data_IF_912066608910
#
_entry.id   IF_912066608910
#
_cell.length_a   1.000
_cell.length_b   1.000
_cell.length_c   1.000
_cell.angle_alpha   90.00
_cell.angle_beta   90.00
_cell.angle_gamma   90.00
#
_symmetry.space_group_name_H-M   'P 1'
#
loop_
_entity.id
_entity.type
_entity.pdbx_description
1 polymer ?
#
# COMPACT_ATOMS: atom_id res chain seq x y z
N UNK A 1 34.99 -18.04 -41.56
CA UNK A 1 33.30 -17.53 -41.42
C UNK A 1 33.48 -16.58 -40.06
N UNK A 2 33.55 -15.14 -41.12
CA UNK A 2 33.37 -14.46 -39.58
C UNK A 2 31.81 -13.70 -38.98
N UNK A 3 31.94 -14.04 -37.97
CA UNK A 3 30.58 -13.79 -37.28
C UNK A 3 30.52 -12.45 -37.12
N UNK A 4 29.65 -12.08 -37.23
CA UNK A 4 29.13 -10.57 -37.09
C UNK A 4 28.27 -10.66 -35.71
N UNK A 5 28.81 -10.58 -34.66
CA UNK A 5 28.00 -10.21 -32.79
C UNK A 5 27.33 -8.54 -33.28
N UNK A 6 26.01 -8.84 -33.42
CA UNK A 6 25.66 -7.39 -33.38
C UNK A 6 24.97 -7.56 -31.97
N UNK A 7 25.77 -6.36 -30.84
CA UNK A 7 24.93 -6.00 -29.84
C UNK A 7 23.66 -5.42 -30.12
N UNK A 8 22.65 -5.70 -29.44
CA UNK A 8 21.56 -4.96 -29.17
C UNK A 8 21.21 -4.37 -27.63
N UNK A 9 22.18 -3.59 -27.09
CA UNK A 9 21.57 -2.72 -26.36
C UNK A 9 20.42 -2.08 -25.67
N UNK A 10 19.34 -3.23 -25.15
CA UNK A 10 18.04 -2.82 -24.67
C UNK A 10 18.59 -2.06 -23.83
N UNK A 11 17.79 -0.74 -23.15
CA UNK A 11 17.74 -0.16 -22.06
C UNK A 11 17.37 -0.82 -21.18
N UNK A 12 17.43 -1.48 -19.82
CA UNK A 12 16.58 -2.10 -18.84
C UNK A 12 16.31 -1.32 -18.14
N UNK A 13 14.63 -1.30 -17.88
CA UNK A 13 14.09 -0.68 -16.81
C UNK A 13 13.91 -1.43 -15.53
N UNK A 14 15.43 -2.41 -15.76
CA UNK A 14 15.32 -3.03 -14.16
C UNK A 14 16.87 -3.60 -14.55
N UNK A 15 18.00 -3.12 -13.35
CA UNK A 15 19.30 -2.97 -13.46
C UNK A 15 19.95 -4.60 -13.63
N UNK A 16 19.78 -5.32 -14.22
CA UNK A 16 20.69 -6.99 -14.06
C UNK A 16 19.95 -8.23 -15.26
N UNK A 17 19.76 -7.48 -16.19
CA UNK A 17 19.39 -8.76 -17.08
C UNK A 17 19.75 -8.05 -18.74
N UNK A 18 20.37 -8.81 -19.11
CA UNK A 18 21.45 -8.68 -20.49
C UNK A 18 20.98 -10.03 -21.30
N UNK A 19 20.21 -9.79 -22.47
CA UNK A 19 20.32 -10.90 -23.32
C UNK A 19 21.21 -10.36 -24.27
N UNK A 20 21.91 -11.39 -24.98
CA UNK A 20 22.19 -11.10 -25.91
C UNK A 20 22.02 -11.22 -27.42
N UNK A 21 21.44 -10.76 -27.98
CA UNK A 21 20.82 -11.17 -29.45
C UNK A 21 21.54 -11.62 -30.44
N UNK A 22 21.80 -13.25 -30.99
CA UNK A 22 22.75 -13.66 -31.86
C UNK A 22 21.89 -13.87 -33.41
N UNK A 23 22.67 -12.85 -34.46
CA UNK A 23 21.75 -13.13 -36.05
C UNK A 23 22.24 -14.10 -36.69
N UNK A 24 22.07 -15.35 -37.07
CA UNK A 24 22.49 -16.45 -38.01
C UNK A 24 22.12 -16.30 -38.54
N UNK A 25 22.37 -15.92 -39.78
CA UNK A 25 21.95 -15.98 -41.71
C UNK A 25 21.76 -17.70 -42.05
N UNK A 26 20.43 -18.13 -42.12
CA UNK A 26 20.64 -19.44 -42.65
C UNK A 26 20.26 -18.80 -44.23
N UNK A 27 21.22 -20.27 -45.35
CA UNK A 27 21.02 -19.70 -46.49
C UNK A 27 19.89 -20.57 -46.97
N UNK A 28 18.23 -19.78 -47.03
CA UNK A 28 17.21 -20.33 -47.04
C UNK A 28 16.15 -19.70 -46.63
N UNK A 29 16.22 -18.04 -46.44
CA UNK A 29 15.35 -17.13 -46.03
C UNK A 29 14.50 -16.49 -45.34
N UNK A 30 14.47 -17.76 -44.19
CA UNK A 30 13.85 -18.09 -43.00
C UNK A 30 14.85 -17.41 -41.97
N UNK A 31 14.93 -16.33 -40.82
CA UNK A 31 15.95 -15.46 -40.07
C UNK A 31 15.44 -15.90 -38.37
N UNK A 32 15.85 -16.54 -38.18
CA UNK A 32 15.72 -17.83 -36.97
C UNK A 32 16.85 -16.63 -35.86
N UNK A 33 16.33 -15.82 -34.91
CA UNK A 33 17.09 -15.10 -33.89
C UNK A 33 17.40 -15.68 -32.50
N UNK A 34 18.55 -15.97 -32.28
CA UNK A 34 18.56 -16.35 -30.79
C UNK A 34 19.73 -15.55 -30.49
N UNK A 35 19.05 -15.82 -28.76
CA UNK A 35 19.66 -15.02 -27.95
C UNK A 35 20.44 -15.69 -26.89
N UNK A 36 21.46 -15.36 -26.47
CA UNK A 36 22.68 -16.29 -25.13
C UNK A 36 21.89 -15.68 -24.03
N UNK A 37 21.54 -16.41 -22.75
CA UNK A 37 20.85 -16.29 -21.25
C UNK A 37 21.81 -16.45 -20.31
N UNK A 38 22.51 -15.38 -20.09
CA UNK A 38 23.61 -15.35 -18.78
C UNK A 38 23.29 -15.91 -18.06
N UNK A 39 22.32 -16.52 -17.44
CA UNK A 39 21.82 -17.55 -16.50
C UNK A 39 21.91 -18.91 -16.62
N UNK A 40 21.69 -19.52 -17.80
CA UNK A 40 21.81 -20.70 -18.30
C UNK A 40 22.81 -21.17 -18.95
N UNK A 41 23.57 -19.70 -18.94
CA UNK A 41 24.80 -20.18 -20.01
C UNK A 41 24.59 -20.49 -21.43
N UNK A 42 23.38 -20.83 -21.83
CA UNK A 42 23.05 -21.29 -23.69
C UNK A 42 22.37 -20.42 -24.73
N UNK A 43 22.78 -20.84 -25.36
CA UNK A 43 21.83 -19.78 -26.55
C UNK A 43 20.23 -20.60 -27.22
N UNK A 44 19.53 -19.93 -26.72
CA UNK A 44 18.27 -20.19 -27.09
C UNK A 44 17.22 -19.74 -28.23
N UNK A 45 16.59 -20.02 -28.83
CA UNK A 45 15.78 -19.67 -30.09
C UNK A 45 14.90 -18.60 -29.61
N UNK A 46 14.45 -17.38 -30.42
CA UNK A 46 13.61 -16.83 -30.37
C UNK A 46 12.05 -17.15 -31.18
N UNK A 47 11.48 -17.59 -30.25
CA UNK A 47 9.95 -17.55 -30.96
C UNK A 47 9.76 -16.43 -30.50
N UNK A 48 7.91 -16.08 -32.10
CA UNK A 48 7.58 -14.92 -32.11
C UNK A 48 6.68 -14.52 -30.86
N UNK A 49 6.01 -15.78 -30.22
CA UNK A 49 5.04 -15.68 -28.88
C UNK A 49 6.09 -16.00 -27.81
N UNK A 50 6.47 -15.25 -27.20
CA UNK A 50 7.05 -15.40 -25.92
C UNK A 50 6.39 -15.74 -25.00
N UNK A 51 5.17 -16.51 -24.93
CA UNK A 51 4.52 -17.12 -24.00
C UNK A 51 4.35 -18.57 -23.95
N UNK A 52 4.38 -19.30 -25.12
CA UNK A 52 4.53 -20.70 -25.14
C UNK A 52 5.75 -21.52 -26.00
N UNK A 53 6.61 -21.90 -25.95
CA UNK A 53 7.28 -22.76 -26.56
C UNK A 53 8.45 -23.34 -25.92
N UNK A 54 8.60 -24.58 -25.58
CA UNK A 54 9.93 -25.26 -25.95
C UNK A 54 10.83 -25.23 -26.93
N UNK A 55 11.68 -24.47 -26.91
CA UNK A 55 12.97 -25.10 -28.14
C UNK A 55 13.74 -25.95 -27.61
N UNK A 56 13.66 -26.74 -29.39
CA UNK A 56 14.73 -27.90 -28.80
C UNK A 56 16.19 -27.18 -29.61
N UNK A 57 16.97 -27.20 -28.80
CA UNK A 57 18.50 -27.09 -29.29
C UNK A 57 19.23 -28.63 -28.41
N UNK A 58 20.03 -29.07 -29.97
CA UNK A 58 20.83 -30.31 -30.23
C UNK A 58 20.02 -31.88 -29.13
N UNK A 59 18.82 -31.50 -29.90
CA UNK A 59 17.50 -32.80 -29.69
C UNK A 59 17.33 -33.03 -28.04
N UNK A 60 17.40 -31.89 -27.19
CA UNK A 60 17.13 -31.88 -25.96
C UNK A 60 16.45 -30.47 -25.93
N UNK A 61 14.78 -30.82 -25.06
CA UNK A 61 13.59 -29.80 -24.97
C UNK A 61 14.31 -29.03 -23.86
N UNK A 62 14.70 -27.95 -23.73
CA UNK A 62 14.64 -27.02 -22.73
C UNK A 62 13.71 -26.11 -22.59
N UNK A 63 12.70 -26.42 -22.18
CA UNK A 63 11.76 -24.86 -21.16
C UNK A 63 12.00 -24.12 -20.82
N UNK A 64 12.05 -23.11 -21.65
CA UNK A 64 12.63 -21.81 -21.51
C UNK A 64 11.40 -21.10 -21.36
N UNK A 65 11.50 -20.67 -19.87
CA UNK A 65 10.71 -19.14 -19.39
C UNK A 65 11.72 -17.94 -19.24
N UNK A 66 11.45 -17.54 -20.67
CA UNK A 66 12.73 -16.56 -21.18
C UNK A 66 11.90 -15.43 -20.86
N UNK A 67 11.12 -14.91 -20.84
CA UNK A 67 10.74 -13.86 -19.34
C UNK A 67 10.14 -14.49 -18.42
N UNK A 68 11.07 -14.78 -17.22
CA UNK A 68 10.17 -14.70 -16.13
C UNK A 68 8.74 -13.64 -15.70
N UNK A 69 8.10 -13.47 -16.74
CA UNK A 69 6.27 -13.23 -16.40
C UNK A 69 6.30 -14.38 -15.52
N UNK A 70 6.64 -15.13 -14.29
CA UNK A 70 5.67 -14.57 -13.65
C UNK A 70 4.81 -13.53 -13.64
N UNK A 71 3.65 -13.55 -14.13
CA UNK A 71 2.29 -12.85 -14.10
C UNK A 71 2.48 -12.79 -12.55
N UNK A 72 3.17 -11.75 -11.92
CA UNK A 72 3.20 -10.82 -10.69
C UNK A 72 1.44 -11.37 -10.51
N UNK A 73 1.14 -12.29 -9.54
CA UNK A 73 -0.89 -11.90 -9.94
C UNK A 73 -0.46 -10.35 -8.52
N UNK A 74 -0.78 -9.46 -9.32
CA UNK A 74 -0.92 -8.30 -8.80
C UNK A 74 -1.85 -8.23 -7.76
N UNK A 75 -1.35 -8.39 -6.80
CA UNK A 75 -2.15 -8.44 -5.25
C UNK A 75 -3.00 -7.17 -5.69
N UNK A 76 -4.87 -7.57 -5.12
CA UNK A 76 -5.46 -6.51 -5.36
C UNK A 76 -4.87 -5.49 -4.35
N UNK A 77 -5.10 -4.40 -4.81
CA UNK A 77 -5.12 -2.98 -3.94
C UNK A 77 -5.99 -2.92 -3.19
N UNK A 78 -5.22 -2.41 -1.90
CA UNK A 78 -5.68 -2.48 -0.84
C UNK A 78 -5.58 -0.92 -0.28
N UNK A 79 -6.37 -0.24 -0.65
CA UNK A 79 -6.61 1.48 0.42
C UNK A 79 -7.65 2.28 0.33
N UNK A 80 -8.30 2.86 1.08
CA UNK A 80 -9.55 3.26 1.63
C UNK A 80 -8.82 4.22 2.45
N UNK A 81 -10.01 5.87 1.85
CA UNK A 81 -9.85 6.82 3.22
C UNK A 81 -11.63 6.88 3.83
N UNK A 82 -11.86 7.39 4.45
CA UNK A 82 -12.87 8.03 5.14
C UNK A 82 -12.97 9.25 5.99
N UNK A 83 -13.76 10.13 5.82
CA UNK A 83 -13.97 11.34 6.59
C UNK A 83 -15.11 11.09 7.84
N UNK A 84 -15.14 12.15 8.25
CA UNK A 84 -15.83 12.55 9.86
C UNK A 84 -16.76 13.51 9.04
N UNK A 85 -17.93 13.06 9.47
CA UNK A 85 -18.97 14.24 9.08
C UNK A 85 -20.03 14.83 10.29
N UNK A 86 -19.75 14.43 11.43
CA UNK A 86 -20.62 14.81 12.59
C UNK A 86 -19.66 15.78 13.33
N UNK A 87 -20.06 16.50 13.95
CA UNK A 87 -19.09 17.18 15.56
C UNK A 87 -19.46 15.70 16.51
N UNK A 88 -18.38 15.15 17.11
CA UNK A 88 -18.34 13.81 18.21
C UNK A 88 -18.10 14.57 19.35
N UNK A 89 -18.77 14.87 20.78
CA UNK A 89 -18.67 15.12 21.74
C UNK A 89 -17.53 13.96 22.68
N UNK A 90 -16.71 14.21 23.10
CA UNK A 90 -15.59 13.90 24.24
C UNK A 90 -15.81 13.81 26.05
N UNK A 91 -16.21 13.66 26.73
CA UNK A 91 -16.21 13.74 27.80
C UNK A 91 -14.37 13.73 28.38
N UNK A 92 -14.56 14.05 29.41
CA UNK A 92 -12.83 14.08 30.16
C UNK A 92 -12.25 13.24 30.24
N UNK A 93 -11.44 12.32 30.10
CA UNK A 93 -10.82 10.88 30.39
C UNK A 93 -11.27 10.30 30.01
N UNK A 94 -12.17 10.06 28.92
CA UNK A 94 -12.83 9.07 28.36
C UNK A 94 -12.81 8.59 27.04
N UNK A 95 -12.60 7.05 26.77
CA UNK A 95 -11.53 7.14 25.38
C UNK A 95 -13.14 6.55 24.33
N UNK A 96 -12.91 7.63 23.35
CA UNK A 96 -13.88 7.04 22.42
C UNK A 96 -13.45 5.91 21.05
N UNK A 97 -14.56 5.71 20.54
CA UNK A 97 -14.42 5.29 18.83
C UNK A 97 -14.75 6.78 18.42
N UNK A 98 -13.42 7.10 17.28
CA UNK A 98 -13.51 7.93 16.30
C UNK A 98 -14.91 7.60 14.88
N UNK A 99 -15.65 8.17 14.58
CA UNK A 99 -16.66 7.76 14.01
C UNK A 99 -15.93 8.88 11.88
N UNK A 100 -16.09 8.11 11.36
CA UNK A 100 -16.12 8.74 10.10
C UNK A 100 -17.11 7.51 8.96
N UNK A 101 -17.75 8.46 8.42
CA UNK A 101 -18.86 7.73 8.02
C UNK A 101 -18.87 7.96 6.78
N UNK A 102 -18.53 9.32 6.13
CA UNK A 102 -17.95 9.12 4.69
C UNK A 102 -16.80 8.94 4.42
N UNK A 103 -17.04 7.44 3.51
CA UNK A 103 -16.05 6.67 2.51
C UNK A 103 -15.75 7.48 1.63
N UNK A 104 -14.60 7.79 1.27
CA UNK A 104 -13.91 9.11 -0.03
C UNK A 104 -14.04 7.81 -1.14
N UNK A 105 -12.93 6.52 -0.54
CA UNK A 105 -12.77 5.73 -1.39
C UNK A 105 -11.67 4.29 -1.03
N UNK A 106 -12.92 3.43 -1.66
CA UNK A 106 -12.06 1.83 -1.16
C UNK A 106 -11.55 0.95 -2.17
N UNK A 107 -10.59 1.17 -2.13
CA UNK A 107 -10.26 0.29 -3.28
C UNK A 107 -10.45 -1.71 -3.41
N UNK A 108 -10.88 -1.81 -2.00
CA UNK A 108 -10.82 -3.37 -1.63
C UNK A 108 -12.15 -3.77 -1.57
N UNK A 109 -13.25 -2.69 -1.03
CA UNK A 109 -14.52 -2.92 0.31
C UNK A 109 -14.00 -3.99 1.04
N UNK A 110 -12.77 -2.95 2.21
CA UNK A 110 -12.31 -3.40 3.41
C UNK A 110 -12.70 -2.03 4.30
N UNK A 111 -13.26 -1.16 4.03
CA UNK A 111 -14.10 -0.01 4.71
C UNK A 111 -15.12 -0.54 5.60
N UNK A 112 -16.02 -0.08 6.47
CA UNK A 112 -17.26 0.18 7.03
C UNK A 112 -17.56 1.52 7.66
N UNK A 113 -18.17 2.40 6.44
CA UNK A 113 -18.39 3.26 7.18
C UNK A 113 -19.57 3.68 8.18
N UNK A 114 -20.80 2.33 8.60
CA UNK A 114 -21.36 2.27 9.29
C UNK A 114 -20.72 2.21 10.94
N UNK A 115 -20.02 1.33 10.52
CA UNK A 115 -18.94 0.88 12.44
C UNK A 115 -17.31 1.84 12.11
N UNK A 116 -17.13 2.64 11.18
CA UNK A 116 -15.98 3.28 11.30
C UNK A 116 -14.76 2.10 11.57
N UNK A 117 -15.02 1.44 10.86
CA UNK A 117 -13.90 -0.17 10.69
C UNK A 117 -12.91 -0.40 9.72
N UNK A 118 -11.98 -0.43 9.51
CA UNK A 118 -11.59 -1.16 8.65
C UNK A 118 -10.70 -2.51 8.80
N UNK A 119 -11.44 -3.71 7.91
CA UNK A 119 -11.36 -4.90 7.78
C UNK A 119 -10.03 -5.41 6.62
N UNK A 120 -8.81 -5.91 6.63
CA UNK A 120 -7.98 -6.03 5.35
C UNK A 120 -8.69 -7.68 5.47
N UNK A 121 -8.67 -7.89 4.19
CA UNK A 121 -9.10 -9.32 3.40
C UNK A 121 -7.84 -10.22 2.87
N UNK A 122 -6.51 -9.50 3.50
CA UNK A 122 -5.57 -9.78 2.80
C UNK A 122 -4.53 -9.32 3.69
N UNK A 123 -3.19 -10.13 4.30
CA UNK A 123 -2.81 -9.94 5.26
C UNK A 123 -1.63 -9.42 4.39
N UNK A 124 -0.73 -8.73 5.40
CA UNK A 124 0.08 -7.46 4.49
C UNK A 124 0.27 -6.59 5.40
N UNK A 125 1.48 -5.47 4.91
CA UNK A 125 2.19 -4.73 5.52
C UNK A 125 1.16 -3.82 5.27
N UNK A 126 0.89 -2.56 6.22
CA UNK A 126 -0.02 -1.86 5.78
C UNK A 126 0.49 -0.49 6.81
N UNK A 127 0.22 0.92 6.33
CA UNK A 127 0.45 2.03 6.65
C UNK A 127 -1.03 2.43 6.87
N UNK A 128 -1.52 2.96 8.35
CA UNK A 128 -2.38 3.04 8.73
C UNK A 128 -2.42 4.35 9.50
N UNK A 129 -3.01 5.34 9.37
CA UNK A 129 -2.83 6.75 9.85
C UNK A 129 -4.81 6.96 10.04
N UNK A 130 -4.74 7.43 11.35
CA UNK A 130 -5.85 8.38 11.83
C UNK A 130 -5.75 9.86 12.41
N UNK A 131 -6.58 10.41 11.63
CA UNK A 131 -6.38 12.19 12.73
C UNK A 131 -7.40 12.78 12.85
N UNK A 132 -7.83 13.64 14.05
CA UNK A 132 -8.53 13.85 14.44
C UNK A 132 -8.08 15.80 14.61
N UNK A 133 -9.32 16.64 14.26
CA UNK A 133 -9.74 17.96 15.43
C UNK A 133 -10.45 18.16 16.16
N UNK A 134 -9.56 18.67 17.48
CA UNK A 134 -10.14 18.44 18.62
C UNK A 134 -10.69 19.96 19.07
N UNK A 135 -11.69 20.01 19.90
CA UNK A 135 -12.12 21.83 19.99
C UNK A 135 -12.53 21.48 21.52
N UNK A 136 -11.54 21.79 22.50
CA UNK A 136 -11.91 22.24 23.68
C UNK A 136 -13.31 22.90 24.26
N UNK A 137 -13.94 22.46 25.14
CA UNK A 137 -15.29 23.59 25.39
C UNK A 137 -14.55 24.64 26.32
N UNK A 138 -13.45 24.66 27.10
CA UNK A 138 -12.88 25.58 27.50
C UNK A 138 -11.24 25.95 27.12
N UNK A 139 -11.12 26.80 26.72
CA UNK A 139 -9.69 27.07 25.90
C UNK A 139 -9.01 27.97 27.13
N UNK A 140 -9.12 28.18 28.43
CA UNK A 140 -8.58 28.84 29.34
C UNK A 140 -7.94 27.41 29.94
N UNK A 141 -7.75 26.48 29.95
CA UNK A 141 -7.08 25.25 30.79
C UNK A 141 -6.17 24.47 29.91
N UNK A 142 -5.15 24.17 30.48
CA UNK A 142 -4.19 23.09 29.53
C UNK A 142 -5.00 21.98 29.56
N UNK A 143 -4.73 21.06 28.20
CA UNK A 143 -5.04 19.93 27.92
C UNK A 143 -3.79 18.77 27.35
N UNK A 144 -4.38 17.72 27.44
CA UNK A 144 -4.04 16.54 26.42
C UNK A 144 -5.21 15.99 25.78
N UNK A 145 -5.02 16.14 24.43
CA UNK A 145 -5.68 15.14 23.42
C UNK A 145 -4.87 14.30 22.62
N UNK A 146 -5.26 13.11 22.30
CA UNK A 146 -4.57 11.30 22.62
C UNK A 146 -5.56 10.96 21.21
N UNK A 147 -4.77 10.32 20.31
CA UNK A 147 -5.53 9.55 19.40
C UNK A 147 -4.63 8.50 19.57
N UNK A 148 -5.51 7.11 19.51
CA UNK A 148 -4.84 6.47 18.79
C UNK A 148 -5.38 4.73 17.73
N UNK A 149 -4.49 3.99 17.50
CA UNK A 149 -4.91 2.84 16.81
C UNK A 149 -4.94 1.77 17.73
N UNK A 150 -6.58 0.91 17.01
CA UNK A 150 -6.96 0.01 17.94
C UNK A 150 -6.53 -0.85 16.96
N UNK A 151 -6.20 -2.38 17.29
CA UNK A 151 -6.55 -4.11 16.43
C UNK A 151 -6.58 -4.57 17.37
N UNK A 152 -8.02 -5.25 17.10
CA UNK A 152 -8.66 -6.36 17.70
C UNK A 152 -8.95 -5.68 18.89
N UNK A 153 -9.36 -4.44 19.41
CA UNK A 153 -9.48 -4.39 20.58
C UNK A 153 -8.61 -3.93 21.27
N UNK A 154 -7.45 -4.20 21.42
CA UNK A 154 -6.46 -4.01 22.03
C UNK A 154 -5.80 -2.74 21.76
N UNK A 155 -6.05 -1.82 22.52
CA UNK A 155 -5.31 -0.39 23.38
C UNK A 155 -3.86 -0.27 22.58
N UNK A 156 -3.54 0.84 22.19
CA UNK A 156 -2.30 1.74 22.29
C UNK A 156 -1.65 1.08 21.38
N UNK A 157 -1.88 -0.01 19.97
CA UNK A 157 -1.02 -0.37 19.39
C UNK A 157 0.12 0.76 18.44
N UNK A 158 -0.75 1.91 18.49
CA UNK A 158 0.24 3.03 18.11
C UNK A 158 -0.51 4.04 19.03
N UNK A 159 0.45 5.29 19.31
CA UNK A 159 -1.01 6.22 20.29
C UNK A 159 0.16 7.77 19.58
N UNK A 160 -0.22 8.50 19.94
CA UNK A 160 -0.33 10.00 20.00
C UNK A 160 -0.92 10.60 21.00
N UNK A 161 -0.07 11.55 21.44
CA UNK A 161 -0.45 12.70 22.50
C UNK A 161 0.24 13.83 22.50
N UNK A 162 -0.58 14.68 22.45
CA UNK A 162 -0.68 16.06 22.01
C UNK A 162 -0.88 17.20 23.36
N UNK A 163 -0.29 17.68 24.08
CA UNK A 163 -0.67 18.98 25.25
C UNK A 163 -0.72 19.96 24.41
N UNK A 164 -1.40 20.82 24.99
CA UNK A 164 -2.01 22.18 24.63
C UNK A 164 -2.10 23.10 25.57
N UNK A 165 -1.19 24.57 25.43
CA UNK A 165 -1.12 25.49 26.36
C UNK A 165 -2.66 26.20 26.53
N UNK A 166 -2.99 27.22 27.59
CA UNK A 166 -3.91 27.79 27.53
C UNK A 166 -3.64 29.35 26.37
N UNK A 167 -4.37 30.12 26.00
CA UNK A 167 -4.82 30.80 25.33
C UNK A 167 -4.76 31.56 23.95
N UNK A 168 -4.82 30.32 23.12
CA UNK A 168 -5.38 29.91 21.86
C UNK A 168 -6.92 29.25 21.53
N UNK A 169 -7.49 30.15 20.89
CA UNK A 169 -8.98 29.93 20.52
C UNK A 169 -8.82 29.16 19.60
N UNK A 170 -8.12 28.30 19.38
CA UNK A 170 -8.06 27.51 18.02
C UNK A 170 -8.34 25.68 18.16
N UNK A 171 -8.65 25.25 17.09
CA UNK A 171 -9.38 23.79 17.17
C UNK A 171 -7.67 23.24 16.72
N UNK A 172 -7.32 21.73 17.78
CA UNK A 172 -6.05 21.42 17.19
C UNK A 172 -6.05 20.15 16.67
N UNK A 173 -5.24 19.76 15.62
CA UNK A 173 -4.73 18.62 14.78
C UNK A 173 -4.07 17.70 15.76
N UNK A 174 -4.49 16.34 16.19
CA UNK A 174 -3.72 15.44 16.67
C UNK A 174 -4.03 14.07 15.58
N UNK A 175 -2.81 13.80 15.24
CA UNK A 175 -2.56 12.65 14.61
C UNK A 175 -1.93 11.36 14.92
N UNK A 176 -2.14 10.17 14.86
CA UNK A 176 -1.34 8.71 14.84
C UNK A 176 -1.25 8.04 13.45
N UNK A 177 0.30 7.80 13.02
CA UNK A 177 0.51 7.38 12.32
C UNK A 177 1.51 5.62 12.08
N UNK A 178 1.22 4.80 11.77
CA UNK A 178 1.95 3.52 12.08
C UNK A 178 1.91 2.39 11.08
N UNK A 179 2.74 1.71 10.62
CA UNK A 179 2.89 0.74 9.57
C UNK A 179 2.96 -0.78 10.35
N UNK A 180 1.70 -1.66 10.38
CA UNK A 180 1.26 -2.49 10.80
C UNK A 180 1.15 -3.67 10.16
N UNK A 181 1.86 -4.67 10.79
CA UNK A 181 1.69 -5.99 9.79
C UNK A 181 0.66 -6.81 10.28
N UNK A 182 -0.77 -7.04 9.74
CA UNK A 182 -1.96 -7.11 9.70
C UNK A 182 -2.25 -8.15 9.26
N UNK A 183 -3.15 -9.09 9.60
CA UNK A 183 -3.65 -10.28 8.90
C UNK A 183 -5.17 -10.09 8.47
N UNK A 184 -5.59 -11.09 7.72
CA UNK A 184 -6.77 -11.11 7.03
C UNK A 184 -7.76 -11.06 7.94
N UNK A 185 -8.62 -10.26 8.05
CA UNK A 185 -10.02 -10.32 9.22
C UNK A 185 -9.48 -9.38 10.54
N UNK A 186 -8.21 -8.62 10.65
CA UNK A 186 -7.83 -8.05 11.63
C UNK A 186 -9.16 -6.59 11.47
N UNK A 187 -9.52 -6.40 12.97
CA UNK A 187 -10.50 -5.40 13.23
C UNK A 187 -10.03 -4.02 13.60
N UNK A 188 -9.34 -2.97 12.90
CA UNK A 188 -8.80 -1.87 12.62
C UNK A 188 -9.44 -0.47 13.02
N UNK A 189 -9.04 0.02 13.62
CA UNK A 189 -9.95 1.31 14.97
C UNK A 189 -9.09 2.77 15.19
N UNK A 190 -10.12 3.77 15.26
CA UNK A 190 -9.33 4.76 15.58
C UNK A 190 -9.83 5.22 17.01
N UNK A 191 -9.65 5.64 17.77
CA UNK A 191 -10.04 5.61 19.36
C UNK A 191 -9.52 7.24 19.40
N UNK A 192 -10.17 8.25 20.06
CA UNK A 192 -9.72 9.51 20.86
C UNK A 192 -9.87 9.53 22.18
N UNK A 193 -9.16 10.17 22.90
CA UNK A 193 -9.53 10.88 24.35
C UNK A 193 -9.12 11.99 24.60
N UNK A 194 -9.67 12.76 25.58
CA UNK A 194 -9.01 14.28 25.88
C UNK A 194 -8.86 14.13 27.59
N UNK A 195 -7.85 15.49 28.38
CA UNK A 195 -8.11 15.19 29.53
C UNK A 195 -9.22 15.78 30.17
N UNK A 196 -10.15 16.62 29.32
CA UNK A 196 -11.48 17.64 29.35
C UNK A 196 -12.31 17.39 28.55
N UNK A 197 -13.28 17.96 28.66
CA UNK A 197 -14.22 17.42 27.72
C UNK A 197 -13.98 18.62 26.27
N UNK A 198 -14.89 18.11 25.12
CA UNK A 198 -14.83 19.27 24.01
C UNK A 198 -15.20 18.15 22.77
N UNK A 199 -15.12 18.17 21.23
CA UNK A 199 -15.73 17.77 20.47
C UNK A 199 -14.27 17.31 19.88
N UNK A 200 -14.51 16.46 19.08
CA UNK A 200 -14.38 16.50 17.86
C UNK A 200 -14.57 16.97 17.10
N UNK A 201 -14.32 17.77 15.95
CA UNK A 201 -15.52 18.92 15.27
C UNK A 201 -15.34 18.01 13.85
N UNK A 202 -16.71 18.21 13.19
CA UNK A 202 -16.81 17.65 11.67
C UNK A 202 -16.08 18.49 10.56
N UNK A 203 -15.17 18.33 9.58
CA UNK A 203 -14.51 18.76 8.92
C UNK A 203 -15.34 20.33 8.73
N UNK A 204 -14.67 20.63 8.35
CA UNK A 204 -15.14 22.30 8.11
C UNK A 204 -14.68 22.80 7.23
N UNK A 205 -15.57 23.82 6.40
CA UNK A 205 -14.80 24.38 4.99
C UNK A 205 -14.48 23.59 3.39
N UNK A 206 -14.46 22.43 3.30
CA UNK A 206 -14.22 21.48 2.96
C UNK A 206 -12.28 20.57 2.94
N UNK A 207 -12.37 21.11 4.05
CA UNK A 207 -10.95 20.62 4.65
C UNK A 207 -11.32 19.11 5.38
N UNK A 208 -10.95 18.25 4.83
CA UNK A 208 -10.84 17.01 5.03
C UNK A 208 -10.30 16.52 6.44
N UNK A 209 -9.56 16.70 7.28
CA UNK A 209 -9.19 17.32 8.51
C UNK A 209 -9.07 16.10 9.62
N UNK A 210 -9.90 15.84 9.78
CA UNK A 210 -10.60 14.98 10.56
C UNK A 210 -10.62 12.90 9.70
N UNK A 211 -9.79 12.24 8.99
CA UNK A 211 -10.11 11.47 8.24
C UNK A 211 -9.44 10.17 9.22
N UNK A 212 -9.38 9.01 8.43
CA UNK A 212 -9.07 7.45 9.01
C UNK A 212 -8.63 6.90 7.12
N UNK A 213 -7.47 6.60 7.38
CA UNK A 213 -6.97 6.23 5.92
C UNK A 213 -5.67 4.36 6.08
N UNK A 214 -5.96 3.89 5.50
CA UNK A 214 -4.70 2.65 5.19
C UNK A 214 -4.50 2.64 4.08
N UNK A 215 -3.63 2.17 3.38
CA UNK A 215 -2.71 1.83 2.15
C UNK A 215 -2.33 0.50 2.57
N UNK A 216 -1.95 -0.91 1.61
CA UNK A 216 -0.99 -2.34 1.82
C UNK A 216 0.41 -1.16 1.13
N UNK A 217 1.28 -1.77 1.70
CA UNK A 217 2.38 -2.24 0.73
C UNK A 217 2.25 -3.37 0.00
N UNK A 218 2.99 -3.09 -0.90
CA UNK A 218 3.51 -4.42 -1.85
C UNK A 218 4.27 -5.43 -1.35
N UNK A 219 3.67 -6.40 -0.93
CA UNK A 219 4.69 -7.43 -0.07
C UNK A 219 5.03 -8.94 -0.76
N UNK A 220 5.64 -9.47 -1.15
CA UNK A 220 5.68 -11.02 -1.70
C UNK A 220 3.89 -11.61 -0.30
N UNK A 221 3.59 -12.22 -1.74
CA UNK A 221 2.76 -13.71 -1.18
C UNK A 221 3.86 -14.58 -0.64
N UNK A 222 3.70 -14.57 0.70
CA UNK A 222 4.17 -15.70 1.02
C UNK A 222 2.89 -17.28 0.85
#
# INVERSE_FOLDING_TARGET
>A
MNRSLKIVTARPSFPNQFCIVCNDKFKGGLTTSYYYCKYCKEYKKKSHDCYRESSQCDGKYVKVNCCGNKKEELVRASAFRAVNTVNQPILANTSVKVLFQNEQFDLANEYNPVTSTFMPKTRGVYSVLGNITFSPNDFNVNYRARVEIRVNGNAAIAIDNDFFGTGGFFNNDVSVTSILQLEAGDVVEIFAESSIDGVIVQNVNGLNTVHFEAARFPSPIE
#
